data_IF_341731890637
#
_entry.id   IF_341731890637
#
_cell.length_a   1.000
_cell.length_b   1.000
_cell.length_c   1.000
_cell.angle_alpha   90.00
_cell.angle_beta   90.00
_cell.angle_gamma   90.00
#
_symmetry.space_group_name_H-M   'P 1'
#
loop_
_entity.id
_entity.type
_entity.pdbx_description
1 polymer ?
#
# COMPACT_ATOMS: atom_id res chain seq x y z
N UNK A 1 5.16 -3.70 -19.04
CA UNK A 1 3.71 -2.78 -17.89
C UNK A 1 2.75 -2.64 -18.14
N UNK A 2 1.63 -3.08 -17.35
CA UNK A 2 0.24 -2.04 -18.05
C UNK A 2 -0.53 -1.50 -17.15
N UNK A 3 -0.34 -0.25 -17.12
CA UNK A 3 -0.66 1.23 -15.85
C UNK A 3 -2.39 0.87 -15.79
N UNK A 4 -2.76 0.45 -14.55
CA UNK A 4 -4.02 1.10 -14.80
C UNK A 4 -4.34 2.56 -13.98
N UNK A 5 -4.67 3.78 -14.55
CA UNK A 5 -4.52 4.60 -13.82
C UNK A 5 -5.47 5.27 -13.00
N UNK A 6 -5.34 5.74 -11.81
CA UNK A 6 -6.13 5.82 -10.87
C UNK A 6 -6.09 7.28 -11.08
N UNK A 7 -4.92 7.92 -10.96
CA UNK A 7 -4.90 9.90 -10.94
C UNK A 7 -4.15 10.67 -11.60
N UNK A 8 -4.36 11.18 -12.40
CA UNK A 8 -2.76 11.88 -12.80
C UNK A 8 -3.03 13.79 -11.77
N UNK A 9 -1.97 13.64 -11.69
CA UNK A 9 -1.60 15.02 -10.89
C UNK A 9 -0.68 15.82 -11.88
N UNK A 10 -0.69 17.33 -11.60
CA UNK A 10 -0.20 18.22 -12.48
C UNK A 10 1.49 18.19 -11.69
N UNK A 11 1.30 17.97 -10.59
CA UNK A 11 2.95 18.16 -9.52
C UNK A 11 2.83 17.66 -8.25
N UNK A 12 3.81 17.44 -7.73
CA UNK A 12 3.27 16.80 -6.26
C UNK A 12 2.35 17.74 -5.54
N UNK A 13 1.77 16.62 -4.64
CA UNK A 13 0.65 17.31 -3.63
C UNK A 13 1.13 18.27 -2.54
N UNK A 14 2.68 18.67 -2.29
CA UNK A 14 3.00 19.29 -1.62
C UNK A 14 3.59 21.00 -1.84
N UNK A 15 3.08 21.08 -3.15
CA UNK A 15 2.70 22.21 -3.50
C UNK A 15 1.15 23.03 -2.87
N UNK A 16 1.08 24.54 -2.84
CA UNK A 16 0.48 25.13 -2.83
C UNK A 16 -0.94 24.28 -3.36
N UNK A 17 -1.01 24.41 -4.48
CA UNK A 17 -1.91 24.02 -5.70
C UNK A 17 -1.56 22.88 -6.84
N UNK A 18 -2.33 22.34 -7.26
CA UNK A 18 -2.27 21.04 -8.21
C UNK A 18 -3.74 20.63 -8.83
N UNK A 19 -3.99 19.99 -9.85
CA UNK A 19 -4.29 20.18 -10.65
C UNK A 19 -4.96 18.57 -10.88
N UNK A 20 -5.91 17.44 -10.06
CA UNK A 20 -5.89 16.74 -10.32
C UNK A 20 -7.30 15.78 -10.97
N UNK A 21 -6.75 14.91 -12.27
CA UNK A 21 -7.42 13.83 -12.74
C UNK A 21 -7.74 12.93 -12.58
N UNK A 22 -9.07 12.46 -12.40
CA UNK A 22 -9.69 11.48 -11.65
C UNK A 22 -9.92 10.31 -12.80
N UNK A 23 -9.40 8.78 -12.44
CA UNK A 23 -9.42 8.04 -13.74
C UNK A 23 -10.74 7.04 -12.95
N UNK A 24 -11.14 7.49 -12.00
CA UNK A 24 -12.21 6.33 -11.73
C UNK A 24 -13.19 5.26 -12.93
N UNK A 25 -13.60 6.28 -13.80
CA UNK A 25 -14.57 6.16 -14.28
C UNK A 25 -13.87 5.47 -15.58
N UNK A 26 -12.84 5.34 -15.83
CA UNK A 26 -12.42 4.92 -17.00
C UNK A 26 -11.63 3.49 -16.47
N UNK A 27 -11.06 3.30 -15.43
CA UNK A 27 -10.68 2.39 -14.95
C UNK A 27 -11.24 0.58 -15.99
N UNK A 28 -12.36 0.93 -15.83
CA UNK A 28 -13.48 -0.47 -15.97
C UNK A 28 -13.13 -0.83 -17.45
N UNK A 29 -12.92 0.29 -17.97
CA UNK A 29 -12.36 0.00 -19.79
C UNK A 29 -11.34 -0.72 -19.67
N UNK A 30 -10.51 0.30 -19.40
CA UNK A 30 -9.25 -0.91 -19.16
C UNK A 30 -8.85 -2.37 -19.18
N UNK A 31 -9.69 -2.43 -17.81
CA UNK A 31 -9.50 -3.95 -17.10
C UNK A 31 -10.24 -4.66 -18.27
N UNK A 32 -11.55 -4.15 -18.89
CA UNK A 32 -12.50 -5.11 -20.35
C UNK A 32 -11.60 -5.03 -21.64
N UNK A 33 -10.44 -4.17 -21.73
CA UNK A 33 -9.75 -4.15 -22.62
C UNK A 33 -9.10 -5.53 -22.28
N UNK A 34 -8.22 -5.46 -21.03
CA UNK A 34 -7.26 -6.13 -20.94
C UNK A 34 -7.96 -8.15 -21.06
N UNK A 35 -8.92 -7.79 -20.08
CA UNK A 35 -9.64 -9.37 -20.46
C UNK A 35 -10.06 -9.90 -21.50
N UNK A 36 -10.18 -8.90 -22.67
CA UNK A 36 -10.39 -9.10 -24.56
C UNK A 36 -8.89 -9.74 -24.38
N UNK A 37 -7.68 -9.16 -24.16
CA UNK A 37 -6.61 -9.23 -25.07
C UNK A 37 -6.53 -10.83 -24.01
N UNK A 38 -7.02 -11.38 -22.99
CA UNK A 38 -6.47 -12.36 -22.19
C UNK A 38 -5.13 -12.62 -21.45
N UNK A 39 -4.57 -11.36 -21.31
CA UNK A 39 -3.58 -10.69 -20.88
C UNK A 39 -3.32 -11.23 -19.60
N UNK A 40 -2.32 -12.11 -19.27
CA UNK A 40 -1.68 -12.58 -18.06
C UNK A 40 -0.46 -11.72 -17.48
N UNK A 41 -0.42 -11.83 -16.15
CA UNK A 41 0.56 -10.77 -15.58
C UNK A 41 1.06 -11.63 -14.58
N UNK A 42 3.04 -11.04 -14.76
CA UNK A 42 3.69 -12.46 -13.35
C UNK A 42 3.18 -11.47 -12.13
N UNK A 43 3.08 -10.65 -11.50
CA UNK A 43 3.57 -9.59 -11.05
C UNK A 43 2.05 -8.55 -11.24
N UNK A 44 1.14 -8.01 -9.52
CA UNK A 44 0.47 -6.64 -9.89
C UNK A 44 1.05 -6.13 -8.67
N UNK A 45 1.05 -4.59 -8.86
CA UNK A 45 1.40 -3.93 -8.00
C UNK A 45 0.24 -2.42 -7.81
N UNK A 46 -0.43 -2.63 -6.58
CA UNK A 46 -0.93 -1.21 -6.01
C UNK A 46 -0.37 0.33 -5.69
N UNK A 47 -0.79 1.23 -6.09
CA UNK A 47 -0.23 2.48 -4.99
C UNK A 47 -1.31 2.80 -4.65
N UNK A 48 -1.59 4.67 -5.14
CA UNK A 48 -2.24 5.71 -4.55
C UNK A 48 -3.34 4.50 -5.11
N UNK A 49 -5.03 4.76 -4.50
CA UNK A 49 -6.23 4.36 -4.93
C UNK A 49 -6.88 6.07 -4.57
N UNK A 50 -7.58 6.91 -5.01
CA UNK A 50 -8.25 7.94 -4.32
C UNK A 50 -9.96 7.76 -3.51
N UNK A 51 -10.59 6.97 -3.96
CA UNK A 51 -11.78 6.71 -3.44
C UNK A 51 -12.18 4.92 -3.12
N UNK A 52 -13.32 5.00 -2.19
CA UNK A 52 -13.97 3.59 -2.27
C UNK A 52 -14.12 2.78 -3.37
N UNK A 53 -14.72 4.09 -4.40
CA UNK A 53 -14.82 3.41 -5.50
C UNK A 53 -13.74 2.63 -6.89
N UNK A 54 -12.05 2.79 -6.41
CA UNK A 54 -11.36 2.84 -6.85
C UNK A 54 -11.16 1.50 -6.23
N UNK A 55 -10.96 1.18 -4.64
CA UNK A 55 -10.30 -0.09 -4.16
C UNK A 55 -11.49 -1.11 -4.73
N UNK A 56 -12.93 -1.04 -4.54
CA UNK A 56 -13.70 -1.87 -5.18
C UNK A 56 -13.42 -2.53 -6.49
N UNK A 57 -13.05 -1.03 -7.86
CA UNK A 57 -12.15 -1.81 -9.21
C UNK A 57 -11.18 -2.60 -8.90
N UNK A 58 -10.54 -1.87 -8.02
CA UNK A 58 -9.12 -2.89 -7.98
C UNK A 58 -9.22 -4.53 -7.44
N UNK A 59 -10.32 -4.63 -6.31
CA UNK A 59 -10.86 -5.62 -5.73
C UNK A 59 -11.32 -6.72 -7.12
N UNK A 60 -11.84 -6.35 -7.91
CA UNK A 60 -12.82 -6.62 -9.78
C UNK A 60 -11.54 -7.08 -9.93
N UNK A 61 -10.68 -6.34 -10.62
CA UNK A 61 -9.17 -6.70 -11.37
C UNK A 61 -8.35 -7.61 -10.49
N UNK A 62 -8.69 -7.86 -9.20
CA UNK A 62 -7.79 -9.60 -8.37
C UNK A 62 -8.45 -10.15 -8.75
N UNK A 63 -9.99 -10.39 -8.54
CA UNK A 63 -10.83 -11.31 -9.00
C UNK A 63 -10.51 -11.91 -10.06
N UNK A 64 -10.21 -10.97 -11.68
CA UNK A 64 -10.18 -11.51 -12.90
C UNK A 64 -8.59 -11.97 -12.87
N UNK A 65 -7.37 -11.40 -12.65
CA UNK A 65 -6.22 -11.88 -12.80
C UNK A 65 -5.13 -12.06 -11.89
N UNK A 66 -5.49 -11.66 -11.09
CA UNK A 66 -4.73 -12.64 -9.91
C UNK A 66 -5.07 -14.47 -9.75
N UNK A 67 -4.16 -14.81 -9.55
CA UNK A 67 -3.28 -16.67 -9.86
C UNK A 67 -2.83 -16.81 -8.78
N UNK A 68 -2.34 -18.03 -8.87
CA UNK A 68 -1.20 -19.09 -7.49
C UNK A 68 -0.46 -18.51 -8.15
N UNK A 69 0.06 -18.15 -9.39
CA UNK A 69 1.47 -18.09 -9.94
C UNK A 69 2.07 -16.67 -9.69
N UNK A 70 1.29 -15.75 -9.52
CA UNK A 70 1.47 -14.17 -9.66
C UNK A 70 1.82 -13.50 -8.44
N UNK A 71 2.67 -12.85 -8.19
CA UNK A 71 2.70 -12.14 -7.23
C UNK A 71 2.17 -10.60 -6.79
N UNK A 72 1.28 -10.46 -5.79
CA UNK A 72 0.37 -9.29 -5.92
C UNK A 72 1.07 -8.80 -4.55
N UNK A 73 1.36 -7.30 -4.87
CA UNK A 73 2.71 -6.30 -4.05
C UNK A 73 0.91 -5.13 -3.41
N UNK A 74 0.34 -4.88 -2.62
CA UNK A 74 -0.20 -4.12 -1.92
C UNK A 74 0.36 -2.70 -1.30
N UNK A 75 0.55 -1.52 -1.94
CA UNK A 75 0.97 -0.59 -1.12
C UNK A 75 -0.70 0.05 -0.91
N UNK A 76 -0.73 0.29 0.78
CA UNK A 76 -1.49 0.32 1.21
C UNK A 76 -1.99 1.70 1.63
N UNK A 77 -2.00 3.08 0.84
CA UNK A 77 -1.46 4.16 0.22
C UNK A 77 -2.76 4.94 1.18
N UNK A 78 -3.11 5.57 2.47
CA UNK A 78 -3.95 5.95 3.18
C UNK A 78 -3.21 7.14 4.30
N UNK A 79 -2.38 7.33 4.41
CA UNK A 79 -1.86 8.56 5.63
C UNK A 79 0.00 8.37 6.14
N UNK A 80 0.35 9.23 6.14
CA UNK A 80 1.68 9.41 6.73
C UNK A 80 2.09 10.58 7.73
N UNK A 81 3.14 10.16 8.65
CA UNK A 81 3.30 10.70 10.05
C UNK A 81 2.34 10.87 10.56
N UNK A 82 1.45 9.70 11.58
CA UNK A 82 -0.07 9.73 12.02
C UNK A 82 -1.16 9.93 11.74
N UNK A 83 -0.82 10.48 10.16
CA UNK A 83 -1.95 11.15 10.19
C UNK A 83 -2.64 10.17 8.90
N UNK A 84 -4.16 10.07 8.46
CA UNK A 84 -5.12 10.05 7.12
C UNK A 84 -4.90 11.30 6.67
N UNK A 85 -4.27 10.72 4.97
CA UNK A 85 -4.16 12.27 3.85
C UNK A 85 -6.25 12.32 3.82
N UNK A 86 -6.35 13.25 3.18
CA UNK A 86 -7.27 14.51 3.30
C UNK A 86 -8.79 13.27 2.47
N UNK A 87 -8.09 12.35 1.78
CA UNK A 87 -9.05 12.04 0.91
C UNK A 87 -9.54 10.93 0.93
N UNK A 88 -9.10 10.17 2.44
CA UNK A 88 -9.41 8.87 3.37
C UNK A 88 -10.44 8.81 4.56
N UNK A 89 -11.53 8.60 4.44
CA UNK A 89 -12.05 8.19 5.62
C UNK A 89 -12.07 7.07 6.39
N UNK A 90 -12.69 6.40 7.78
CA UNK A 90 -12.78 5.05 8.25
C UNK A 90 -13.11 4.02 7.38
N UNK A 91 -14.57 4.46 6.86
CA UNK A 91 -15.34 3.40 5.67
C UNK A 91 -13.67 3.06 4.63
N UNK A 92 -13.21 4.34 4.07
CA UNK A 92 -11.84 3.81 2.99
C UNK A 92 -11.03 2.99 3.68
N UNK A 93 -10.53 3.39 5.28
CA UNK A 93 -9.72 2.80 5.41
C UNK A 93 -10.22 1.11 5.55
N UNK A 94 -11.28 1.10 6.21
CA UNK A 94 -11.70 -0.58 6.31
C UNK A 94 -11.75 -1.66 4.95
N UNK A 95 -12.20 -0.60 3.57
CA UNK A 95 -12.41 -0.76 2.20
C UNK A 95 -10.74 -1.82 1.90
N UNK A 96 -9.77 -0.75 2.69
CA UNK A 96 -8.34 -0.98 2.32
C UNK A 96 -7.61 -2.28 2.78
N UNK A 97 -8.40 -2.95 4.60
CA UNK A 97 -7.99 -3.93 4.93
C UNK A 97 -8.76 -5.20 3.88
N UNK A 98 -9.34 -5.13 3.19
CA UNK A 98 -10.21 -6.07 2.61
C UNK A 98 -9.34 -6.16 1.27
N UNK A 99 -8.69 -5.24 0.56
CA UNK A 99 -7.54 -5.40 -0.16
C UNK A 99 -6.73 -6.22 -0.54
N UNK A 100 -5.84 -5.87 1.29
CA UNK A 100 -4.63 -6.46 1.96
C UNK A 100 -4.91 -7.71 2.19
N UNK A 101 -5.86 -8.57 1.67
CA UNK A 101 -6.03 -10.04 1.92
C UNK A 101 -5.47 -10.60 0.58
N UNK A 102 -5.88 -9.63 -0.56
CA UNK A 102 -5.13 -10.37 -1.61
C UNK A 102 -3.99 -10.55 -1.70
N UNK A 103 -2.60 -9.55 -0.85
CA UNK A 103 -1.46 -9.38 -1.29
C UNK A 103 -0.57 -10.82 -1.13
N UNK A 104 0.26 -10.78 -1.50
CA UNK A 104 1.52 -11.98 -1.30
C UNK A 104 2.60 -10.75 -0.36
N UNK A 105 2.59 -9.95 -0.49
CA UNK A 105 3.75 -8.70 -0.07
C UNK A 105 3.06 -7.28 0.02
N UNK A 106 3.07 -6.82 1.23
CA UNK A 106 2.39 -5.83 2.15
C UNK A 106 3.57 -4.75 2.51
N UNK A 107 3.22 -3.73 2.17
CA UNK A 107 4.55 -2.51 1.85
C UNK A 107 3.77 -1.22 2.72
N UNK A 108 3.32 -1.34 3.93
CA UNK A 108 3.22 0.03 4.58
C UNK A 108 3.49 0.84 5.25
N UNK A 109 3.92 1.99 5.33
CA UNK A 109 4.61 2.45 6.07
C UNK A 109 3.63 2.67 7.40
N UNK A 110 4.66 3.01 8.59
CA UNK A 110 4.61 2.71 9.67
C UNK A 110 2.73 3.47 10.11
N UNK A 111 2.65 4.81 9.60
CA UNK A 111 1.36 4.67 9.40
C UNK A 111 0.14 4.45 9.47
N UNK A 112 0.41 3.43 7.93
CA UNK A 112 -0.33 2.53 7.49
C UNK A 112 -0.36 1.39 8.42
N UNK A 113 0.42 0.81 9.18
CA UNK A 113 0.32 -0.17 9.18
C UNK A 113 0.04 -0.48 10.55
N UNK A 114 -0.01 1.55 11.50
CA UNK A 114 -0.70 1.24 12.69
C UNK A 114 -2.48 1.43 12.27
N UNK A 115 -2.30 1.86 11.69
CA UNK A 115 -4.43 2.01 10.74
C UNK A 115 -4.45 0.66 10.45
N UNK A 116 -3.90 -0.15 9.96
CA UNK A 116 -4.23 -1.41 9.57
C UNK A 116 -4.66 -2.42 10.45
N UNK A 117 -3.84 -2.51 11.49
CA UNK A 117 -3.98 -3.08 12.68
C UNK A 117 -4.73 -2.42 14.30
N UNK A 118 -5.05 -1.77 14.04
CA UNK A 118 -6.03 -1.08 14.69
C UNK A 118 -5.12 -0.14 16.48
N UNK A 119 -4.09 0.11 15.90
CA UNK A 119 -2.99 0.73 16.74
C UNK A 119 -2.35 2.22 16.77
N UNK A 120 -2.54 2.49 18.00
CA UNK A 120 -1.82 3.97 17.94
C UNK A 120 -0.48 4.11 17.64
N UNK A 121 -0.48 5.19 16.35
CA UNK A 121 0.94 5.61 16.26
C UNK A 121 1.83 6.41 16.44
N UNK A 122 2.73 5.77 17.19
CA UNK A 122 4.19 5.45 17.63
C UNK A 122 5.67 5.35 17.00
N UNK A 123 6.28 6.90 16.63
CA UNK A 123 7.36 6.68 15.82
C UNK A 123 8.56 5.74 16.67
N UNK A 124 8.47 5.48 17.29
CA UNK A 124 9.59 5.19 18.22
C UNK A 124 9.73 3.61 18.49
N UNK A 125 8.46 2.97 17.85
CA UNK A 125 8.35 1.88 18.15
C UNK A 125 9.81 1.05 17.81
N UNK A 126 10.26 0.05 18.83
CA UNK A 126 11.48 -0.97 18.49
C UNK A 126 10.68 -2.15 17.42
N UNK A 127 11.85 -3.20 17.70
CA UNK A 127 11.65 -3.93 17.01
C UNK A 127 11.11 -5.22 17.25
N UNK A 128 11.06 -5.34 18.33
CA UNK A 128 9.63 -6.06 19.43
C UNK A 128 8.59 -5.15 18.80
N UNK A 129 8.27 -4.50 18.75
CA UNK A 129 6.87 -4.01 18.38
C UNK A 129 6.61 -3.84 16.77
N UNK A 130 7.79 -3.86 16.28
CA UNK A 130 7.55 -3.71 14.74
C UNK A 130 6.89 -5.41 14.33
N UNK A 131 7.69 -6.37 14.91
CA UNK A 131 7.68 -7.71 14.73
C UNK A 131 6.23 -8.05 15.24
N UNK A 132 5.21 -7.31 16.29
CA UNK A 132 4.47 -7.78 16.66
C UNK A 132 3.72 -7.22 15.61
N UNK A 133 3.78 -5.89 14.96
CA UNK A 133 2.30 -5.59 14.07
C UNK A 133 2.31 -5.75 13.07
N UNK A 134 4.04 -6.45 12.31
CA UNK A 134 4.36 -7.06 11.11
C UNK A 134 3.10 -8.67 11.10
N UNK A 135 3.87 -9.04 12.20
CA UNK A 135 2.74 -10.39 12.79
C UNK A 135 0.94 -10.23 12.21
N UNK A 136 0.61 -9.04 13.08
CA UNK A 136 -0.55 -8.96 12.89
C UNK A 136 -1.43 -8.35 11.21
N UNK A 137 -0.34 -7.70 10.53
CA UNK A 137 -0.35 -7.43 9.06
C UNK A 137 -0.33 -8.84 8.10
N UNK A 138 0.33 -9.67 9.09
CA UNK A 138 0.43 -10.85 7.74
C UNK A 138 -0.47 -12.02 8.44
N UNK A 139 -1.46 -12.19 9.78
CA UNK A 139 -2.53 -12.67 9.82
C UNK A 139 -3.79 -12.31 8.59
N UNK A 140 -3.89 -11.01 7.96
CA UNK A 140 -4.71 -10.77 7.07
C UNK A 140 -4.37 -10.87 5.66
N UNK A 141 -3.51 -11.87 5.63
CA UNK A 141 -3.60 -12.75 4.38
C UNK A 141 -1.96 -12.57 3.59
N UNK A 142 -1.28 -11.44 3.50
CA UNK A 142 0.20 -11.34 2.60
C UNK A 142 1.21 -12.08 3.73
N UNK A 143 1.97 -13.09 3.39
CA UNK A 143 3.33 -13.93 4.30
C UNK A 143 4.27 -12.97 3.99
N UNK A 144 4.64 -12.50 3.76
CA UNK A 144 5.88 -11.06 3.81
C UNK A 144 5.23 -9.68 3.56
N UNK A 145 5.35 -8.71 4.96
CA UNK A 145 5.61 -7.54 5.06
C UNK A 145 6.53 -6.99 4.81
N UNK A 146 6.47 -4.87 4.60
CA UNK A 146 7.53 -4.74 4.72
C UNK A 146 7.17 -3.30 5.04
N UNK A 147 7.34 -3.53 6.59
CA UNK A 147 6.82 -1.81 6.91
C UNK A 147 8.30 -0.93 6.81
N UNK A 148 7.77 0.57 5.88
CA UNK A 148 8.85 1.26 5.05
C UNK A 148 8.85 2.89 5.45
N UNK A 149 9.63 3.22 5.90
CA UNK A 149 9.83 4.70 6.04
C UNK A 149 10.30 4.70 7.85
N UNK A 150 10.75 3.73 8.35
CA UNK A 150 10.72 4.26 10.09
C UNK A 150 12.19 4.65 10.10
N UNK A 151 12.18 6.28 10.79
CA UNK A 151 12.89 7.04 11.26
C UNK A 151 14.14 6.34 12.22
N UNK A 152 15.28 6.50 12.17
CA UNK A 152 16.65 6.13 13.15
C UNK A 152 17.38 6.85 13.15
N UNK A 153 17.13 8.06 14.07
CA UNK A 153 18.04 9.60 14.20
C UNK A 153 18.57 9.50 12.49
N UNK A 154 19.64 9.32 12.05
CA UNK A 154 19.95 9.91 10.95
C UNK A 154 20.02 8.60 9.88
N UNK A 155 19.22 7.65 10.22
CA UNK A 155 18.91 6.78 9.34
C UNK A 155 17.89 6.80 9.09
N UNK A 156 17.22 5.73 7.58
CA UNK A 156 15.65 5.58 7.44
C UNK A 156 15.76 4.34 7.39
N UNK A 157 14.99 3.16 8.29
CA UNK A 157 14.65 1.87 8.41
C UNK A 157 13.60 1.61 7.65
N UNK A 158 13.74 0.59 6.83
CA UNK A 158 12.43 -0.78 6.71
C UNK A 158 12.48 -2.06 7.12
N UNK A 159 11.02 -2.35 8.18
CA UNK A 159 11.48 -3.29 8.97
C UNK A 159 11.07 -4.48 7.65
N UNK A 160 11.50 -5.68 7.35
CA UNK A 160 11.01 -6.77 6.48
C UNK A 160 10.85 -7.80 7.42
N UNK A 161 9.53 -8.45 7.31
CA UNK A 161 9.12 -9.77 8.01
C UNK A 161 8.74 -10.59 6.72
N UNK A 162 8.60 -11.84 7.08
CA UNK A 162 8.20 -13.46 6.59
C UNK A 162 7.50 -14.26 7.40
N UNK A 163 6.41 -14.67 7.22
CA UNK A 163 6.16 -15.53 7.63
C UNK A 163 6.65 -16.71 8.09
N UNK A 164 6.64 -17.36 9.73
CA UNK A 164 7.91 -18.43 9.71
C UNK A 164 9.26 -18.07 9.87
N UNK A 165 9.51 -17.02 9.63
CA UNK A 165 11.27 -16.62 9.37
C UNK A 165 11.15 -15.44 10.37
N UNK A 166 10.11 -14.79 11.12
CA UNK A 166 10.53 -13.51 12.09
C UNK A 166 11.04 -11.97 10.83
N UNK A 167 11.30 -11.33 11.70
CA UNK A 167 11.94 -9.87 11.03
C UNK A 167 13.25 -9.23 11.43
N UNK A 168 13.40 -8.73 10.59
CA UNK A 168 14.54 -8.06 10.65
C UNK A 168 14.71 -6.37 9.67
N UNK A 169 15.72 -5.82 10.14
CA UNK A 169 15.33 -4.34 10.10
C UNK A 169 16.33 -4.10 8.80
N UNK A 170 16.45 -3.35 7.88
CA UNK A 170 17.59 -2.74 6.80
C UNK A 170 17.17 -0.98 6.83
N UNK A 171 18.85 -1.04 6.85
CA UNK A 171 18.87 0.51 7.49
C UNK A 171 19.85 0.95 5.91
N UNK A 172 19.83 2.52 5.80
CA UNK A 172 20.13 3.13 4.93
C UNK A 172 20.30 5.29 5.23
N UNK A 173 21.27 5.21 5.57
CA UNK A 173 21.51 6.85 5.43
C UNK A 173 20.61 7.79 5.03
N UNK A 174 20.39 8.24 5.94
CA UNK A 174 19.07 9.55 5.49
C UNK A 174 19.81 10.50 4.41
N UNK A 175 19.13 10.17 3.29
CA UNK A 175 20.03 11.41 2.56
C UNK A 175 19.09 12.81 1.64
N UNK A 176 19.53 14.06 1.93
CA UNK A 176 18.73 15.11 1.56
C UNK A 176 17.72 15.53 3.32
N UNK A 177 16.75 16.57 3.54
CA UNK A 177 15.48 16.71 4.27
C UNK A 177 14.19 16.75 2.79
N UNK A 178 13.38 15.04 3.26
CA UNK A 178 11.97 15.41 2.57
C UNK A 178 11.38 16.50 2.88
N UNK A 179 10.83 17.75 1.95
CA UNK A 179 10.18 19.03 1.80
C UNK A 179 8.98 18.41 1.61
#
# INVERSE_FOLDING_TARGET
CCPLPTSILSNHTGFESFYFEDFTESMPAYIKEWEKLNLKFDGICTGFLGSHKQIEIVRYFFDIFKTPDNIVVVDPVMGDYGNLYATYTKETCEEMKKLVSYANILTPNLTEACILTGREYNAEYGNEELEIIAKQLSDMGPSKIVITGIVRGTYIANYCYADGCGGYEIKTTKVGTQR
#
